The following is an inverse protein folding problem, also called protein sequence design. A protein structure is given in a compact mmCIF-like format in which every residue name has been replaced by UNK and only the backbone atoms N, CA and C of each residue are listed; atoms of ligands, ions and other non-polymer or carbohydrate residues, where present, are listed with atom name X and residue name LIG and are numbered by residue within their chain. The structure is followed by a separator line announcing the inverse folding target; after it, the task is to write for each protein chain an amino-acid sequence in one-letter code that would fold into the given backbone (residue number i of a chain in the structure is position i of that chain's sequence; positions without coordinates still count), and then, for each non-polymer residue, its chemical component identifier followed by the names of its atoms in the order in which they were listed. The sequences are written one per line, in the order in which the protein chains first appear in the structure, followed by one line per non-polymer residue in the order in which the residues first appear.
data_IF_781708185324
#
_entry.id   IF_781708185324
#
_cell.length_a   1.000
_cell.length_b   1.000
_cell.length_c   1.000
_cell.angle_alpha   90.00
_cell.angle_beta   90.00
_cell.angle_gamma   90.00
#
_symmetry.space_group_name_H-M   'P 1'
#
loop_
_entity.id
_entity.type
_entity.pdbx_description
1 polymer ?
#
# COMPACT_ATOMS: atom_id res chain seq x y z
N UNK A 1 -2.45 -10.39 -10.38
CA UNK A 1 -1.17 -9.93 -10.31
C UNK A 1 -1.13 -10.23 -8.64
N UNK A 2 0.26 -9.81 -8.48
CA UNK A 2 1.00 -10.08 -6.89
C UNK A 2 1.27 -8.41 -6.52
N UNK A 3 0.93 -8.29 -5.49
CA UNK A 3 1.78 -6.77 -4.42
C UNK A 3 2.78 -6.55 -5.13
N UNK A 4 2.77 -5.55 -5.70
CA UNK A 4 4.43 -4.63 -5.99
C UNK A 4 4.83 -4.16 -4.69
N UNK A 5 6.02 -4.21 -4.41
CA UNK A 5 6.77 -3.51 -3.19
C UNK A 5 8.07 -2.25 -3.75
N UNK A 6 8.03 -1.73 -3.78
CA UNK A 6 9.65 -0.79 -5.00
C UNK A 6 9.50 0.35 -4.23
N UNK A 7 11.32 0.87 -4.61
CA UNK A 7 11.21 2.38 -4.24
C UNK A 7 10.83 3.53 -5.52
N UNK A 8 10.47 4.77 -4.94
CA UNK A 8 9.57 5.86 -5.74
C UNK A 8 10.68 6.53 -6.31
N UNK A 9 10.53 6.77 -7.36
CA UNK A 9 11.21 8.13 -7.95
C UNK A 9 10.95 9.47 -7.48
N UNK A 10 11.67 10.64 -7.74
CA UNK A 10 11.37 11.90 -7.44
C UNK A 10 9.93 12.65 -7.46
N UNK A 11 9.75 12.14 -8.96
CA UNK A 11 8.54 12.59 -9.59
C UNK A 11 7.18 12.16 -8.51
N UNK A 12 7.99 10.62 -8.74
CA UNK A 12 6.29 9.65 -8.02
C UNK A 12 6.24 10.87 -6.62
N UNK A 13 7.52 10.10 -5.68
CA UNK A 13 7.05 11.10 -4.37
C UNK A 13 6.20 12.71 -4.53
N UNK A 14 6.96 13.45 -5.16
CA UNK A 14 5.75 14.78 -5.48
C UNK A 14 5.06 14.60 -5.90
N UNK A 15 4.21 13.79 -6.79
CA UNK A 15 3.06 13.07 -6.74
C UNK A 15 1.91 12.78 -5.71
N UNK A 16 2.97 11.66 -5.26
CA UNK A 16 2.21 10.82 -4.31
C UNK A 16 1.53 12.35 -2.69
N UNK A 17 2.85 13.14 -2.22
CA UNK A 17 2.77 14.00 -1.64
C UNK A 17 1.45 14.94 -1.75
N UNK A 18 1.17 15.15 -3.08
CA UNK A 18 -0.44 15.51 -3.23
C UNK A 18 -1.73 14.87 -2.80
N UNK A 19 -1.87 13.73 -2.71
CA UNK A 19 -2.46 12.98 -2.49
C UNK A 19 -3.25 13.29 -1.08
N UNK A 20 -4.32 12.53 -0.78
CA UNK A 20 -5.18 11.91 0.70
C UNK A 20 -4.39 11.24 1.28
N UNK A 21 -3.95 11.16 2.89
CA UNK A 21 -3.33 10.85 3.97
C UNK A 21 -4.20 9.88 4.85
N UNK A 22 -3.91 8.57 4.62
CA UNK A 22 -4.32 7.04 5.59
C UNK A 22 -3.76 7.35 7.02
N UNK A 23 -4.32 7.01 7.56
CA UNK A 23 -3.49 6.81 9.26
C UNK A 23 -4.15 5.63 9.75
N UNK A 24 -3.47 4.62 10.61
CA UNK A 24 -4.04 3.79 11.39
C UNK A 24 -2.64 3.33 12.16
N UNK A 25 -3.19 3.08 13.36
CA UNK A 25 -2.52 2.24 14.50
C UNK A 25 -1.97 0.59 14.92
N UNK A 26 -0.96 0.42 15.15
CA UNK A 26 -0.95 -1.11 15.34
C UNK A 26 -2.21 -1.64 15.33
N UNK A 27 -2.16 -2.80 15.06
CA UNK A 27 -3.73 -3.41 14.56
C UNK A 27 -3.49 -4.66 13.65
N UNK A 28 -4.42 -5.39 13.49
CA UNK A 28 -4.70 -6.14 12.23
C UNK A 28 -6.35 -6.40 12.04
N UNK A 29 -6.59 -6.36 10.71
CA UNK A 29 -7.67 -6.04 10.15
C UNK A 29 -8.12 -6.51 8.14
N UNK A 30 -9.31 -7.07 7.52
CA UNK A 30 -9.15 -7.11 6.89
C UNK A 30 -9.56 -6.52 5.56
N UNK A 31 -9.26 -6.76 4.14
CA UNK A 31 -9.69 -5.45 3.51
C UNK A 31 -9.57 -6.43 1.66
N UNK A 32 -10.63 -5.46 1.07
CA UNK A 32 -10.80 -5.91 0.29
C UNK A 32 -10.65 -5.06 -0.84
N UNK A 33 -9.66 -5.30 -2.11
CA UNK A 33 -9.26 -4.54 -3.34
C UNK A 33 -10.62 -4.67 -4.15
N UNK A 34 -11.30 -4.37 -4.25
CA UNK A 34 -12.31 -4.76 -5.56
C UNK A 34 -12.26 -4.54 -6.98
N UNK A 35 -12.27 -3.04 -7.67
CA UNK A 35 -12.31 -2.65 -8.82
C UNK A 35 -11.07 -2.00 -9.41
N UNK A 36 -10.46 -1.23 -7.86
CA UNK A 36 -9.86 0.00 -8.56
C UNK A 36 -8.50 -0.82 -7.67
N UNK A 37 -7.04 -0.40 -8.64
CA UNK A 37 -5.86 -0.75 -8.11
C UNK A 37 -5.28 0.29 -7.11
N UNK A 38 -5.14 0.23 -5.85
CA UNK A 38 -4.30 1.03 -5.35
C UNK A 38 -2.68 1.35 -5.11
N UNK A 39 -2.37 2.79 -5.17
CA UNK A 39 -0.71 2.78 -4.97
C UNK A 39 -0.50 3.38 -3.93
N UNK A 40 0.46 3.41 -2.96
CA UNK A 40 0.54 3.83 -1.39
C UNK A 40 1.90 4.29 -1.13
N UNK A 41 2.50 5.18 -1.00
CA UNK A 41 3.81 5.52 -0.16
C UNK A 41 3.31 5.63 1.09
N UNK A 42 4.34 4.60 1.72
CA UNK A 42 4.37 4.86 3.07
C UNK A 42 4.80 6.12 3.39
N UNK A 43 4.77 6.39 4.49
CA UNK A 43 5.25 7.91 5.34
C UNK A 43 5.77 7.99 6.31
N UNK A 44 5.03 6.94 7.26
CA UNK A 44 5.58 6.38 8.45
C UNK A 44 5.35 5.09 8.40
N UNK A 45 6.21 3.99 10.07
CA UNK A 45 5.59 3.09 10.34
C UNK A 45 6.07 1.94 9.24
N UNK A 46 5.19 0.74 9.71
CA UNK A 46 5.52 -0.56 9.07
C UNK A 46 4.17 -1.29 9.12
N UNK A 47 4.09 -2.18 8.07
CA UNK A 47 2.87 -3.05 7.71
C UNK A 47 3.43 -4.66 6.98
N UNK A 48 1.99 -5.47 7.18
CA UNK A 48 2.06 -6.64 6.27
C UNK A 48 0.98 -6.55 5.42
N UNK A 49 1.21 -7.43 4.49
CA UNK A 49 -0.37 -7.42 3.39
C UNK A 49 -0.47 -9.03 3.33
N UNK A 50 -1.36 -10.09 3.53
CA UNK A 50 -1.49 -11.37 3.04
C UNK A 50 -2.90 -11.53 2.55
N UNK A 51 -3.03 -12.10 1.45
CA UNK A 51 -3.66 -12.86 0.40
C UNK A 51 -4.42 -13.59 1.44
N UNK A 52 -6.05 -13.74 1.59
CA UNK A 52 -6.74 -14.91 2.32
C UNK A 52 -6.14 -16.25 1.83
N UNK A 53 -5.85 -16.27 0.39
CA UNK A 53 -6.04 -17.86 -0.28
C UNK A 53 -4.64 -17.96 -0.55
N UNK A 54 -3.39 -17.12 0.18
CA UNK A 54 -2.24 -17.11 -0.24
C UNK A 54 -1.09 -16.79 0.82
N UNK A 55 -0.24 -17.56 0.66
CA UNK A 55 1.12 -18.22 1.32
C UNK A 55 2.07 -16.95 1.37
N UNK A 56 1.89 -16.52 0.92
CA UNK A 56 3.30 -14.80 0.85
C UNK A 56 2.34 -13.43 1.83
N UNK A 57 3.38 -13.20 2.46
CA UNK A 57 3.22 -12.43 3.22
C UNK A 57 3.58 -10.94 2.36
N UNK A 58 3.21 -10.09 2.09
CA UNK A 58 4.34 -8.77 1.79
C UNK A 58 4.75 -7.64 2.64
N UNK A 59 5.66 -8.00 3.26
CA UNK A 59 6.08 -6.80 4.19
C UNK A 59 6.36 -5.19 3.76
N UNK A 60 6.33 -4.22 4.10
CA UNK A 60 6.49 -2.69 3.89
C UNK A 60 6.86 -1.92 4.86
N UNK A 61 7.60 -0.93 4.64
CA UNK A 61 8.03 0.71 5.47
C UNK A 61 8.30 1.57 5.22
N UNK A 62 8.59 2.75 5.48
CA UNK A 62 8.20 3.96 5.37
C UNK A 62 9.55 4.14 4.51
N UNK A 63 9.28 4.71 2.97
CA UNK A 63 9.80 5.32 2.26
C UNK A 63 9.33 4.12 0.80
N UNK A 64 8.62 3.08 1.21
CA UNK A 64 8.20 1.90 0.09
C UNK A 64 6.62 2.58 -0.77
N UNK A 65 7.22 2.48 -1.89
CA UNK A 65 5.55 2.43 -2.61
C UNK A 65 5.11 1.20 -2.88
N UNK A 66 4.00 0.64 -2.76
CA UNK A 66 3.44 -0.34 -3.28
C UNK A 66 2.38 -0.24 -3.51
N UNK A 67 2.28 -1.01 -4.46
CA UNK A 67 0.80 -1.17 -5.41
C UNK A 67 -0.13 -2.74 -5.23
N UNK A 68 -0.98 -2.20 -5.23
CA UNK A 68 -2.17 -3.29 -4.79
C UNK A 68 -3.02 -3.73 -5.84
N UNK A 69 -2.91 -5.86 -6.20
CA UNK A 69 -4.02 -5.76 -7.28
C UNK A 69 -5.55 -5.51 -6.74
N UNK A 70 -6.24 -5.21 -8.33
CA UNK A 70 -7.55 -5.47 -7.79
C UNK A 70 -8.23 -7.08 -7.59
N UNK A 71 -9.55 -6.97 -7.43
CA UNK A 71 -10.12 -8.15 -6.92
C UNK A 71 -9.50 -9.43 -5.76
N UNK A 72 -8.88 -8.46 -4.82
CA UNK A 72 -7.66 -9.44 -3.79
C UNK A 72 -8.45 -9.37 -2.70
N UNK A 73 -8.42 -10.31 -1.61
CA UNK A 73 -8.88 -10.30 -0.49
C UNK A 73 -7.49 -10.48 0.58
N UNK A 74 -7.45 -9.68 1.37
CA UNK A 74 -6.43 -9.63 1.99
C UNK A 74 -6.57 -9.05 3.64
N UNK A 75 -5.63 -10.09 4.31
CA UNK A 75 -5.32 -9.23 5.80
C UNK A 75 -4.05 -8.31 5.75
N UNK A 76 -4.45 -7.04 6.42
CA UNK A 76 -3.15 -5.98 6.44
C UNK A 76 -2.81 -6.39 8.24
N UNK A 77 -1.50 -6.47 8.61
CA UNK A 77 -0.89 -6.09 9.76
C UNK A 77 -0.25 -5.19 9.93
N UNK A 78 -0.84 -4.16 10.60
CA UNK A 78 0.19 -3.37 10.94
C UNK A 78 0.85 -3.31 12.16
N UNK A 79 2.02 -3.85 11.81
CA UNK A 79 3.12 -3.75 13.06
C UNK A 79 3.64 -2.17 13.60
N UNK A 80 3.31 -1.09 13.34
CA UNK A 80 4.08 0.01 13.83
C UNK A 80 3.04 1.17 13.17
N UNK A 81 2.21 2.13 14.36
CA UNK A 81 1.31 2.98 13.58
C UNK A 81 1.82 3.81 12.11
N UNK A 82 1.32 3.73 11.82
CA UNK A 82 0.97 3.80 10.06
C UNK A 82 0.74 5.18 9.66
N UNK A 83 1.26 5.80 8.79
CA UNK A 83 0.49 6.80 7.54
C UNK A 83 1.42 6.47 6.39
N UNK A 84 0.39 6.40 5.29
CA UNK A 84 0.22 6.27 3.76
C UNK A 84 -0.30 7.39 3.27
N UNK A 85 0.16 8.52 1.93
CA UNK A 85 -0.32 8.73 0.56
C UNK A 85 -0.88 7.54 0.03
N UNK A 86 -2.44 7.57 -0.44
CA UNK A 86 -2.80 6.60 -1.31
C UNK A 86 -3.30 7.28 -2.56
N UNK A 87 -3.19 6.57 -3.50
CA UNK A 87 -4.21 7.25 -5.24
C UNK A 87 -4.73 5.69 -5.82
N UNK A 88 -5.65 5.85 -6.66
CA UNK A 88 -6.47 4.81 -7.26
C UNK A 88 -6.28 5.34 -8.71
N UNK A 89 -5.64 3.74 -9.29
CA UNK A 89 -5.91 4.11 -10.94
C UNK A 89 -4.74 5.14 -11.37
N UNK A 90 -3.87 5.55 -11.02
CA UNK A 90 -3.11 6.19 -11.77
C UNK A 90 -1.77 5.44 -12.16
N UNK A 91 -1.56 5.63 -13.25
CA UNK A 91 -0.06 5.72 -14.32
C UNK A 91 0.97 6.46 -14.14
N UNK A 92 1.62 6.09 -13.72
CA UNK A 92 2.97 6.89 -13.48
C UNK A 92 3.86 7.89 -14.33
N UNK A 93 3.55 6.28 -15.94
CA UNK A 93 4.29 6.49 -17.16
C UNK A 93 3.58 7.22 -18.06
N UNK A 94 2.80 7.87 -17.62
CA UNK A 94 1.62 8.99 -18.68
C UNK A 94 1.87 10.39 -18.42
#
# INVERSE_FOLDING_TARGET
MKVLIRRPNDKEKEIMKKCEIWEHKKGVFDWEYKDKQETCLIIKGSASVKGKNESAEYFFKEGDLVTFPTNWDCQWKITEDMKKYYIFDYDFNS
#
